data_IF_193684747146
#
_entry.id   IF_193684747146
#
_cell.length_a   1.000
_cell.length_b   1.000
_cell.length_c   1.000
_cell.angle_alpha   90.00
_cell.angle_beta   90.00
_cell.angle_gamma   90.00
#
_symmetry.space_group_name_H-M   'P 1'
#
loop_
_entity.id
_entity.type
_entity.pdbx_description
1 polymer ?
#
# COMPACT_ATOMS: atom_id res chain seq x y z
N UNK A 1 -15.64 11.70 -12.28
CA UNK A 1 -14.53 10.55 -12.21
C UNK A 1 -14.83 9.70 -10.91
N UNK A 2 -14.61 8.28 -10.92
CA UNK A 2 -14.81 7.96 -9.42
C UNK A 2 -13.72 7.24 -9.38
N UNK A 3 -13.09 7.45 -7.81
CA UNK A 3 -11.84 7.48 -6.97
C UNK A 3 -12.53 5.88 -6.12
N UNK A 4 -11.75 5.03 -5.77
CA UNK A 4 -12.30 3.25 -5.10
C UNK A 4 -10.70 3.40 -4.34
N UNK A 5 -10.43 3.62 -3.29
CA UNK A 5 -9.30 3.04 -2.68
C UNK A 5 -9.31 2.16 -1.64
N UNK A 6 -8.54 1.39 -2.21
CA UNK A 6 -8.42 -0.37 -1.18
C UNK A 6 -7.57 -0.08 -0.54
N UNK A 7 -7.09 -0.19 1.04
CA UNK A 7 -6.59 0.02 1.55
C UNK A 7 -6.64 -0.09 2.86
N UNK A 8 -5.84 -0.65 4.20
CA UNK A 8 -5.84 -1.10 5.38
C UNK A 8 -5.28 0.03 6.35
N UNK A 9 -6.24 -0.11 7.69
CA UNK A 9 -6.31 1.48 8.48
C UNK A 9 -4.40 1.40 8.96
N UNK A 10 -4.10 0.07 9.16
CA UNK A 10 -2.34 0.51 10.00
C UNK A 10 -1.58 0.28 8.57
N UNK A 11 -1.79 0.02 7.57
CA UNK A 11 -0.70 0.48 6.53
C UNK A 11 -0.13 1.42 6.93
N UNK A 12 0.66 1.57 6.91
CA UNK A 12 1.76 3.43 6.58
C UNK A 12 1.65 3.64 4.84
N UNK A 13 1.77 2.86 4.03
CA UNK A 13 1.51 2.90 2.72
C UNK A 13 0.13 3.36 1.96
N UNK A 14 -1.08 2.94 2.80
CA UNK A 14 -2.02 3.28 2.96
C UNK A 14 -2.47 4.37 3.43
N UNK A 15 -1.53 4.95 4.52
CA UNK A 15 -1.51 6.17 4.92
C UNK A 15 -1.59 7.61 4.09
N UNK A 16 -0.07 6.96 3.78
CA UNK A 16 0.49 8.12 2.70
C UNK A 16 -0.36 8.58 1.76
N UNK A 17 -1.12 7.51 0.89
CA UNK A 17 -2.31 7.85 -0.21
C UNK A 17 -3.55 8.20 0.45
N UNK A 18 -3.97 8.19 1.67
CA UNK A 18 -5.46 8.69 2.30
C UNK A 18 -4.91 9.80 2.67
N UNK A 19 -3.55 10.81 3.33
CA UNK A 19 -3.22 11.99 3.27
C UNK A 19 -3.46 12.71 1.97
N UNK A 20 -2.75 11.93 1.08
CA UNK A 20 -2.77 12.31 -0.18
C UNK A 20 -4.04 13.41 -0.69
N UNK A 21 -4.99 11.99 -0.74
CA UNK A 21 -6.50 12.26 -1.31
C UNK A 21 -6.94 13.47 -0.16
N UNK A 22 -6.55 13.80 0.83
CA UNK A 22 -7.12 14.61 1.87
C UNK A 22 -6.33 16.00 1.26
N UNK A 23 -5.50 16.17 1.10
CA UNK A 23 -4.58 17.38 1.18
C UNK A 23 -4.87 17.70 -0.40
N UNK A 24 -5.32 16.85 -1.15
CA UNK A 24 -6.35 17.27 -2.45
C UNK A 24 -7.54 17.78 -2.53
N UNK A 25 -8.26 17.51 -1.61
CA UNK A 25 -9.79 17.46 -1.26
C UNK A 25 -10.32 16.90 -2.42
N UNK A 26 -10.08 15.16 -2.18
CA UNK A 26 -10.51 14.48 -3.39
C UNK A 26 -11.45 13.53 -2.52
N UNK A 27 -12.45 13.02 -3.03
CA UNK A 27 -13.59 12.54 -2.44
C UNK A 27 -13.51 10.59 -3.20
N UNK A 28 -13.42 9.89 -2.63
CA UNK A 28 -13.19 8.22 -2.83
C UNK A 28 -14.21 7.42 -1.98
N UNK A 29 -14.75 6.61 -2.58
CA UNK A 29 -14.77 5.13 -2.04
C UNK A 29 -13.57 4.14 -0.87
N UNK A 30 -14.25 4.33 -0.02
CA UNK A 30 -13.30 3.56 1.07
C UNK A 30 -13.37 2.31 0.76
N UNK A 31 -12.82 1.46 1.14
CA UNK A 31 -12.70 -0.05 0.35
C UNK A 31 -11.46 -0.14 1.66
N UNK A 32 -11.87 -0.94 2.95
CA UNK A 32 -11.07 -1.56 3.90
C UNK A 32 -10.93 -2.84 3.45
N UNK A 33 -9.46 -2.86 3.86
CA UNK A 33 -8.83 -4.44 3.20
C UNK A 33 -8.21 -4.82 4.66
N UNK A 34 -8.89 -5.84 5.46
CA UNK A 34 -8.23 -6.90 6.62
C UNK A 34 -7.09 -8.25 6.07
N UNK A 35 -6.21 -7.01 6.39
CA UNK A 35 -4.82 -7.95 6.04
C UNK A 35 -4.10 -9.07 6.71
N UNK A 36 -4.12 -9.77 5.97
CA UNK A 36 -3.28 -11.52 6.26
C UNK A 36 -2.75 -11.60 7.73
N UNK A 37 -1.79 -10.54 7.89
CA UNK A 37 -0.81 -10.09 8.84
C UNK A 37 -0.88 -9.88 10.33
N UNK A 38 -2.59 -9.25 10.23
CA UNK A 38 -3.29 -8.60 11.08
C UNK A 38 -4.63 -9.20 11.05
N UNK A 39 -5.16 -9.62 10.15
CA UNK A 39 -6.28 -10.37 10.33
C UNK A 39 -6.98 -11.63 9.76
N UNK A 40 -7.97 -12.58 10.60
CA UNK A 40 -7.70 -13.89 9.86
C UNK A 40 -8.57 -14.10 9.20
N UNK A 41 -9.71 -13.16 8.65
CA UNK A 41 -9.99 -12.92 7.31
C UNK A 41 -8.79 -13.31 6.26
N UNK A 42 -7.79 -12.37 6.58
CA UNK A 42 -7.32 -12.40 4.94
C UNK A 42 -7.81 -11.97 3.84
N UNK A 43 -8.64 -10.94 4.06
CA UNK A 43 -9.19 -10.22 2.80
C UNK A 43 -8.40 -9.92 1.60
N UNK A 44 -6.95 -9.40 1.50
CA UNK A 44 -5.92 -9.14 0.60
C UNK A 44 -5.70 -10.68 0.11
N UNK A 45 -6.13 -11.58 0.41
CA UNK A 45 -5.45 -12.98 -0.30
C UNK A 45 -7.04 -13.55 -0.61
N UNK A 46 -8.11 -12.94 -0.72
CA UNK A 46 -9.07 -13.17 -1.54
C UNK A 46 -9.30 -13.34 -2.91
N UNK A 47 -10.05 -14.23 -3.37
CA UNK A 47 -10.21 -14.44 -5.14
C UNK A 47 -10.53 -13.42 -5.63
N UNK A 48 -11.04 -12.46 -4.77
CA UNK A 48 -11.71 -11.26 -5.68
C UNK A 48 -10.96 -9.86 -5.06
N UNK A 49 -9.98 -9.90 -4.25
CA UNK A 49 -9.02 -9.15 -4.00
C UNK A 49 -8.11 -9.04 -5.21
N UNK A 50 -7.58 -10.38 -5.41
CA UNK A 50 -6.64 -10.50 -6.03
C UNK A 50 -7.19 -10.50 -7.51
N UNK A 51 -8.32 -10.68 -7.97
CA UNK A 51 -8.59 -10.08 -9.23
C UNK A 51 -8.38 -8.77 -9.39
N UNK A 52 -8.12 -8.10 -8.41
CA UNK A 52 -8.07 -6.64 -8.39
C UNK A 52 -6.29 -6.33 -8.32
N UNK A 53 -5.91 -6.76 -7.56
CA UNK A 53 -4.34 -6.48 -7.11
C UNK A 53 -3.89 -7.73 -6.90
N UNK A 54 -3.29 -8.71 -7.98
CA UNK A 54 -2.33 -10.31 -8.17
C UNK A 54 -1.84 -10.32 -7.00
N UNK A 55 -0.59 -8.99 -6.53
CA UNK A 55 0.33 -9.06 -5.62
C UNK A 55 -0.49 -8.93 -4.13
N UNK A 56 -1.85 -8.99 -4.11
CA UNK A 56 -2.63 -8.79 -2.63
C UNK A 56 -1.76 -7.87 -1.97
N UNK A 57 -1.43 -6.82 -1.87
CA UNK A 57 -0.79 -5.84 -1.00
C UNK A 57 -1.82 -4.45 -1.14
N UNK A 58 -1.56 -3.61 -0.25
CA UNK A 58 -2.43 -2.55 -0.38
C UNK A 58 -1.27 -1.11 -0.20
N UNK A 59 -1.70 0.08 -1.05
CA UNK A 59 -3.16 0.57 -1.09
C UNK A 59 -3.00 0.29 -2.88
N UNK A 60 -4.25 0.33 -3.10
CA UNK A 60 -4.55 -0.01 -4.15
C UNK A 60 -5.76 1.11 -4.89
N UNK A 61 -5.96 2.08 -5.72
CA UNK A 61 -6.27 2.31 -6.54
C UNK A 61 -7.23 2.17 -7.89
N UNK A 62 -8.59 2.28 -7.59
CA UNK A 62 -9.35 2.05 -9.21
C UNK A 62 -9.47 3.36 -9.58
N UNK A 63 -9.11 3.92 -10.42
CA UNK A 63 -9.21 5.04 -11.15
C UNK A 63 -10.62 5.10 -12.38
N UNK A 64 -11.85 4.85 -12.03
CA UNK A 64 -12.87 4.36 -13.52
C UNK A 64 -12.47 3.24 -14.29
N UNK A 65 -11.50 2.07 -13.70
CA UNK A 65 -11.63 0.95 -13.83
C UNK A 65 -9.99 0.91 -13.98
N UNK A 66 -9.11 2.09 -14.26
CA UNK A 66 -7.76 1.66 -13.96
C UNK A 66 -7.59 1.36 -12.99
N UNK A 67 -6.52 0.52 -12.87
CA UNK A 67 -6.11 0.09 -11.25
C UNK A 67 -4.51 0.95 -11.53
N UNK A 68 -4.26 1.27 -10.17
CA UNK A 68 -3.03 1.78 -9.90
C UNK A 68 -2.72 1.21 -8.58
N UNK A 69 -1.06 0.83 -8.46
CA UNK A 69 -0.64 -0.06 -7.33
C UNK A 69 0.55 0.69 -6.87
N UNK A 70 1.02 0.84 -5.92
CA UNK A 70 2.20 1.18 -5.33
C UNK A 70 1.87 2.64 -5.06
N UNK A 71 2.36 3.07 -3.61
CA UNK A 71 1.65 4.17 -3.03
C UNK A 71 2.41 5.47 -3.66
N UNK A 72 3.32 5.51 -4.51
CA UNK A 72 4.27 6.51 -4.67
C UNK A 72 3.65 6.85 -6.12
N UNK A 73 3.24 5.73 -6.74
CA UNK A 73 2.44 5.66 -8.13
C UNK A 73 1.21 6.44 -8.08
N UNK A 74 0.34 5.71 -6.92
CA UNK A 74 -0.96 6.54 -6.76
C UNK A 74 -0.81 7.68 -6.14
N UNK A 75 0.25 8.21 -5.57
CA UNK A 75 0.07 9.68 -5.07
C UNK A 75 0.80 10.68 -6.62
N UNK A 76 1.97 10.03 -7.34
CA UNK A 76 1.94 11.01 -8.53
C UNK A 76 0.56 10.63 -9.45
N UNK A 77 0.02 9.62 -9.72
CA UNK A 77 -1.29 9.92 -10.38
C UNK A 77 -2.48 11.04 -9.78
N UNK A 78 -2.59 10.99 -8.99
CA UNK A 78 -3.08 12.00 -7.79
C UNK A 78 -3.15 13.12 -7.55
N UNK A 79 -1.92 13.50 -8.21
CA UNK A 79 -1.20 14.46 -8.41
C UNK A 79 -1.92 14.97 -9.61
N UNK A 80 -2.04 14.08 -11.23
CA UNK A 80 -2.65 14.91 -12.46
C UNK A 80 -3.57 14.90 -11.69
N UNK A 81 -4.66 15.03 -10.77
CA UNK A 81 -5.89 15.04 -10.48
C UNK A 81 -6.18 16.57 -9.84
N UNK A 82 -7.79 17.08 -10.38
CA UNK A 82 -7.84 18.38 -9.91
C UNK A 82 -8.46 17.75 -8.18
N UNK A 83 -8.39 18.43 -7.84
CA UNK A 83 -9.25 17.87 -6.46
C UNK A 83 -9.49 19.96 -5.98
N UNK A 84 -10.62 19.28 -4.84
CA UNK A 84 -10.83 21.57 -4.15
C UNK A 84 -10.09 22.11 -3.86
N UNK A 85 -8.87 21.64 -3.42
CA UNK A 85 -7.63 22.02 -2.53
C UNK A 85 -6.85 22.54 -3.34
N UNK A 86 -6.98 22.14 -4.92
CA UNK A 86 -5.48 22.84 -5.85
C UNK A 86 -4.09 22.31 -5.31
N UNK A 87 -3.84 21.59 -4.57
CA UNK A 87 -2.65 21.39 -3.97
C UNK A 87 -1.73 20.22 -4.98
N UNK A 88 -0.45 21.17 -5.54
CA UNK A 88 0.26 20.23 -5.94
C UNK A 88 1.17 19.45 -4.92
N UNK A 89 0.94 18.00 -5.04
CA UNK A 89 1.78 17.05 -4.00
C UNK A 89 2.70 16.73 -4.84
N UNK A 90 3.20 17.06 -5.98
CA UNK A 90 4.86 17.01 -6.40
C UNK A 90 5.57 18.31 -7.39
N UNK A 91 5.10 19.29 -6.97
CA UNK A 91 6.02 20.54 -6.96
C UNK A 91 7.17 20.59 -8.21
N UNK A 92 6.59 21.14 -9.61
CA UNK A 92 8.10 21.43 -10.33
C UNK A 92 8.79 21.96 -9.60
N UNK A 93 8.98 23.29 -8.65
CA UNK A 93 9.77 24.33 -8.68
C UNK A 93 11.41 23.51 -7.69
N UNK A 94 10.76 22.27 -6.86
CA UNK A 94 12.02 21.84 -6.62
C UNK A 94 12.58 20.85 -7.11
N UNK A 95 14.13 20.48 -6.07
CA UNK A 95 15.28 19.94 -6.50
C UNK A 95 14.25 18.35 -6.80
N UNK A 96 13.90 18.05 -8.29
CA UNK A 96 13.30 16.45 -8.22
C UNK A 96 14.40 15.28 -8.57
N UNK A 97 15.65 15.55 -8.17
CA UNK A 97 16.90 14.31 -8.13
C UNK A 97 16.52 14.85 -6.42
N UNK A 98 16.38 15.60 -5.81
CA UNK A 98 16.32 15.24 -4.07
C UNK A 98 15.14 14.73 -3.47
N UNK A 99 13.98 15.03 -4.60
CA UNK A 99 12.59 14.90 -4.12
C UNK A 99 12.89 12.94 -4.48
N UNK A 100 13.09 12.44 -5.13
CA UNK A 100 12.90 11.23 -5.84
C UNK A 100 14.10 10.59 -5.01
N UNK A 101 15.08 10.66 -4.59
CA UNK A 101 16.08 10.40 -3.88
C UNK A 101 15.18 10.04 -2.01
N UNK A 102 15.04 11.49 -1.68
CA UNK A 102 14.03 10.57 -0.36
C UNK A 102 12.41 10.02 -0.51
N UNK A 103 11.79 9.74 -1.95
CA UNK A 103 11.14 8.89 -1.91
C UNK A 103 11.83 7.62 -2.63
N UNK A 104 12.57 7.33 -2.82
CA UNK A 104 13.01 5.83 -2.92
C UNK A 104 13.51 5.68 -1.80
N UNK A 105 14.09 6.71 -0.77
CA UNK A 105 14.83 5.81 0.43
C UNK A 105 13.57 5.41 1.84
N UNK A 106 12.46 6.19 1.50
CA UNK A 106 11.42 6.24 2.26
C UNK A 106 9.96 5.40 1.99
N UNK A 107 9.78 4.73 0.69
CA UNK A 107 9.20 4.31 -0.31
C UNK A 107 9.70 2.37 -0.06
N UNK A 108 8.90 1.40 0.39
CA UNK A 108 9.31 0.19 0.13
C UNK A 108 8.95 -0.42 -1.13
N UNK A 109 9.44 0.19 -2.10
CA UNK A 109 9.66 -0.28 -3.42
C UNK A 109 10.19 -1.61 -3.78
N UNK A 110 10.08 -2.28 -4.60
CA UNK A 110 11.31 -3.44 -5.16
C UNK A 110 12.45 -3.15 -5.15
N UNK A 111 13.80 -3.44 -4.98
CA UNK A 111 14.73 -3.35 -4.88
C UNK A 111 15.05 -2.07 -4.43
N UNK A 112 14.53 -1.37 -2.90
CA UNK A 112 15.17 -0.76 -2.29
C UNK A 112 15.83 -1.85 -0.81
N UNK A 113 16.83 -1.58 -0.66
CA UNK A 113 17.89 -2.43 0.18
C UNK A 113 16.93 -2.36 1.41
N UNK A 114 16.85 -3.60 1.80
CA UNK A 114 15.93 -3.82 3.52
C UNK A 114 17.52 -3.19 4.48
N UNK A 115 17.01 -2.09 5.10
CA UNK A 115 18.06 -1.34 5.92
C UNK A 115 17.66 0.04 5.88
N UNK A 116 17.68 0.51 4.67
CA UNK A 116 17.32 2.01 4.28
C UNK A 116 15.78 2.66 4.49
N UNK A 117 14.51 1.31 4.85
CA UNK A 117 13.63 1.92 5.02
C UNK A 117 13.03 2.05 6.06
N UNK A 118 11.96 2.97 7.30
CA UNK A 118 11.27 2.26 7.95
C UNK A 118 10.44 1.30 8.29
N UNK A 119 10.80 0.27 7.16
CA UNK A 119 10.04 -0.76 6.56
C UNK A 119 11.02 -1.88 7.43
N UNK A 120 11.97 -1.85 7.85
CA UNK A 120 13.13 -2.48 8.40
C UNK A 120 12.96 -2.98 10.15
N UNK A 121 12.36 -1.88 10.62
CA UNK A 121 11.65 -2.26 12.05
C UNK A 121 10.12 -2.75 11.97
N UNK A 122 9.80 -2.93 11.41
CA UNK A 122 8.37 -3.77 11.36
C UNK A 122 8.27 -5.03 11.13
N UNK A 123 9.49 -5.81 10.11
CA UNK A 123 9.79 -6.96 9.96
C UNK A 123 9.93 -8.06 11.50
N UNK A 124 10.27 -8.04 12.29
CA UNK A 124 10.30 -8.74 13.50
C UNK A 124 9.63 -8.80 14.21
N UNK A 125 8.29 -7.26 14.51
CA UNK A 125 7.38 -7.80 15.23
C UNK A 125 6.43 -8.32 14.03
N UNK A 126 6.34 -8.31 12.86
CA UNK A 126 5.06 -9.17 11.64
C UNK A 126 5.28 -10.68 12.23
N UNK A 127 6.90 -10.53 11.96
CA UNK A 127 7.26 -11.85 11.87
C UNK A 127 6.94 -12.52 13.57
N UNK A 128 6.49 -12.46 14.35
CA UNK A 128 6.33 -13.22 15.61
C UNK A 128 4.53 -12.96 15.32
N UNK A 129 4.34 -11.95 15.01
CA UNK A 129 3.04 -11.64 14.57
C UNK A 129 2.60 -13.06 14.06
N UNK A 130 2.63 -13.10 12.87
CA UNK A 130 3.10 -14.19 11.36
C UNK A 130 3.01 -15.59 12.04
N UNK A 131 3.90 -15.63 13.04
CA UNK A 131 3.88 -17.09 13.86
C UNK A 131 3.17 -17.35 14.52
N UNK A 132 2.96 -16.59 15.33
CA UNK A 132 1.02 -16.51 16.33
C UNK A 132 0.23 -16.91 15.40
N UNK A 133 0.05 -15.86 14.24
CA UNK A 133 -1.35 -16.51 13.36
C UNK A 133 -1.67 -17.60 12.30
N UNK A 134 -0.49 -17.30 11.96
CA UNK A 134 0.14 -19.25 11.31
C UNK A 134 -0.24 -20.12 12.36
N UNK A 135 0.46 -19.98 13.40
CA UNK A 135 -0.17 -21.35 14.47
C UNK A 135 -1.89 -21.29 14.85
N UNK A 136 -2.52 -20.07 14.31
CA UNK A 136 -3.75 -20.35 14.95
C UNK A 136 -4.67 -20.54 13.80
N UNK A 137 -4.67 -19.83 12.70
CA UNK A 137 -5.39 -19.34 11.74
C UNK A 137 -5.13 -20.44 10.10
N UNK A 138 -3.79 -20.63 10.05
CA UNK A 138 -3.24 -21.43 8.91
C UNK A 138 -2.86 -22.18 8.59
N UNK A 139 -3.43 -23.32 7.66
CA UNK A 139 -2.53 -24.59 7.75
C UNK A 139 -1.50 -24.17 7.16
N UNK A 140 -0.37 -25.38 7.42
CA UNK A 140 0.84 -25.31 7.22
C UNK A 140 1.42 -24.76 5.72
N UNK A 141 -0.12 -25.28 4.69
CA UNK A 141 0.45 -24.88 2.91
C UNK A 141 0.01 -23.40 3.10
N UNK A 142 -0.69 -22.87 3.46
CA UNK A 142 -1.62 -21.36 3.61
C UNK A 142 -0.09 -20.30 3.80
N UNK A 143 0.47 -21.16 5.03
CA UNK A 143 1.35 -19.86 5.51
C UNK A 143 3.07 -20.37 4.76
N UNK A 144 2.95 -21.50 4.24
CA UNK A 144 4.17 -21.54 2.75
C UNK A 144 3.57 -20.63 1.60
N UNK A 145 2.33 -20.49 1.29
CA UNK A 145 1.99 -19.67 0.22
C UNK A 145 2.08 -18.24 0.24
N UNK A 146 1.50 -18.07 1.40
CA UNK A 146 2.23 -16.63 2.09
C UNK A 146 3.48 -16.03 2.08
N UNK A 147 4.23 -16.55 2.52
CA UNK A 147 5.63 -16.91 2.97
C UNK A 147 6.29 -16.59 1.52
N UNK A 148 5.89 -17.35 0.41
CA UNK A 148 6.59 -17.16 -0.70
C UNK A 148 6.20 -16.50 -1.98
N UNK A 149 4.85 -15.63 -1.62
CA UNK A 149 4.60 -14.62 -2.57
C UNK A 149 5.26 -13.21 -1.73
N UNK A 150 5.77 -13.23 -0.86
CA UNK A 150 6.57 -11.75 -0.30
C UNK A 150 7.73 -12.64 0.72
N UNK A 151 8.11 -12.91 -0.52
CA UNK A 151 9.99 -12.86 0.21
C UNK A 151 10.09 -11.45 0.98
N UNK A 152 10.46 -11.78 2.11
CA UNK A 152 10.92 -10.06 2.53
C UNK A 152 11.98 -9.95 2.01
#
# INVERSE_FOLDING_TARGET
>A
MKLSLYHAKWSLCSQMVRVAMEEKGLHYESNLIKLCDQYPEAENLSPEYLAINPKGVVPTLDLDGEIVTESTNIIKKLNSISGENDMDLWPADVDQEKLNTWVDDTTLTDGVPLGKTLGTAIPPFSLILINFMVKKYLSIFQAIKVFWKHPL
#
